data_IF_272503411696
#
_entry.id   IF_272503411696
#
_cell.length_a   1.000
_cell.length_b   1.000
_cell.length_c   1.000
_cell.angle_alpha   90.00
_cell.angle_beta   90.00
_cell.angle_gamma   90.00
#
_symmetry.space_group_name_H-M   'P 1'
#
loop_
_entity.id
_entity.type
_entity.pdbx_description
1 polymer ?
#
# COMPACT_ATOMS: atom_id res chain seq x y z
N UNK A 1 -2.47 5.04 11.56
CA UNK A 1 -1.81 5.40 10.52
C UNK A 1 -1.22 3.96 9.53
N UNK A 2 -0.98 3.88 8.49
CA UNK A 2 -0.84 2.86 7.84
C UNK A 2 0.92 2.50 7.59
N UNK A 3 1.44 1.51 8.01
CA UNK A 3 2.85 1.10 8.03
C UNK A 3 3.33 1.11 6.80
N UNK A 4 2.68 0.93 5.48
CA UNK A 4 3.10 0.74 4.70
C UNK A 4 2.82 2.12 3.22
N UNK A 5 3.77 1.95 2.19
CA UNK A 5 3.85 3.20 1.10
C UNK A 5 3.13 2.66 0.26
N UNK A 6 2.54 3.50 -0.42
CA UNK A 6 2.11 2.83 -2.20
C UNK A 6 3.05 3.39 -2.83
N UNK A 7 3.40 2.30 -4.10
CA UNK A 7 4.25 2.50 -4.71
C UNK A 7 3.69 2.46 -5.82
N UNK A 8 3.76 3.21 -7.05
CA UNK A 8 2.97 2.66 -8.57
C UNK A 8 4.22 1.88 -9.47
N UNK A 9 3.83 1.41 -10.20
CA UNK A 9 5.20 0.66 -10.55
C UNK A 9 4.27 0.55 -12.07
N UNK A 10 5.36 0.73 -13.36
CA UNK A 10 5.16 0.74 -14.45
C UNK A 10 5.29 -0.85 -14.81
N UNK A 11 4.37 -1.57 -15.13
CA UNK A 11 4.73 -2.91 -15.90
C UNK A 11 4.38 -2.90 -16.95
N UNK A 12 4.01 -2.23 -17.85
CA UNK A 12 4.40 -2.10 -19.56
C UNK A 12 4.90 -0.71 -19.89
N UNK A 13 5.68 -0.56 -20.34
CA UNK A 13 6.29 1.01 -20.56
C UNK A 13 5.40 1.48 -21.64
N UNK A 14 5.72 2.56 -22.13
CA UNK A 14 4.76 3.29 -23.21
C UNK A 14 6.05 3.23 -24.08
N UNK A 15 5.65 2.90 -25.64
CA UNK A 15 7.03 3.02 -26.60
C UNK A 15 6.33 4.38 -27.44
N UNK A 16 7.61 5.07 -27.62
CA UNK A 16 7.62 6.08 -29.09
C UNK A 16 7.87 5.73 -29.85
N UNK A 17 6.72 5.44 -31.36
CA UNK A 17 7.52 5.46 -32.76
C UNK A 17 8.26 6.23 -33.20
N UNK A 18 9.11 6.79 -33.26
CA UNK A 18 9.83 7.88 -33.54
C UNK A 18 10.95 7.77 -32.77
N UNK A 19 11.27 7.05 -31.43
CA UNK A 19 12.01 6.87 -30.87
C UNK A 19 12.74 7.54 -29.99
N UNK A 20 11.37 8.47 -29.36
CA UNK A 20 12.16 9.30 -28.67
C UNK A 20 12.02 8.87 -26.89
N UNK A 21 12.86 9.68 -26.31
CA UNK A 21 12.93 8.83 -24.57
C UNK A 21 11.38 9.37 -24.39
N UNK A 22 11.14 8.48 -23.43
CA UNK A 22 9.50 8.67 -22.90
C UNK A 22 9.77 8.95 -21.63
N UNK A 23 9.20 9.61 -21.21
CA UNK A 23 9.33 10.22 -19.74
C UNK A 23 7.89 9.82 -18.96
N UNK A 24 7.25 9.80 -17.77
CA UNK A 24 5.99 9.83 -16.79
C UNK A 24 5.65 10.75 -15.66
N UNK A 25 5.01 10.89 -15.57
CA UNK A 25 4.11 11.96 -14.95
C UNK A 25 2.91 11.52 -14.44
N UNK A 26 2.89 11.30 -12.83
CA UNK A 26 2.08 11.36 -11.85
C UNK A 26 1.32 12.20 -11.02
N UNK A 27 -0.21 11.68 -11.06
CA UNK A 27 -0.72 12.24 -10.02
C UNK A 27 -1.55 11.45 -9.67
N UNK A 28 -1.39 11.50 -8.17
CA UNK A 28 -2.65 10.55 -7.55
C UNK A 28 -3.99 11.40 -6.78
N UNK A 29 -5.01 10.71 -6.74
CA UNK A 29 -6.13 11.32 -6.35
C UNK A 29 -6.23 10.45 -4.87
N UNK A 30 -6.87 10.99 -4.05
CA UNK A 30 -7.68 10.27 -2.46
C UNK A 30 -8.94 10.78 -2.17
N UNK A 31 -9.63 9.24 -2.10
CA UNK A 31 -11.07 9.38 -2.29
C UNK A 31 -11.86 10.75 -3.37
N UNK A 32 -11.12 10.22 -4.79
CA UNK A 32 -11.44 10.50 -5.63
C UNK A 32 -11.16 12.30 -5.66
N UNK A 33 -10.17 12.61 -4.97
CA UNK A 33 -10.04 14.53 -4.58
C UNK A 33 -8.41 14.33 -5.19
N UNK A 34 -7.91 15.32 -6.24
CA UNK A 34 -6.34 15.35 -6.01
C UNK A 34 -5.40 15.29 -4.60
N UNK A 35 -4.43 14.70 -4.92
CA UNK A 35 -3.80 14.32 -3.62
C UNK A 35 -2.62 15.25 -3.34
N UNK A 36 -2.50 16.07 -4.57
CA UNK A 36 -1.05 16.80 -4.62
C UNK A 36 0.13 15.96 -4.74
N UNK A 37 0.39 14.82 -4.89
CA UNK A 37 1.20 14.01 -5.32
C UNK A 37 1.91 13.51 -6.63
N UNK A 38 2.94 14.00 -6.88
CA UNK A 38 3.36 13.91 -8.46
C UNK A 38 4.54 12.97 -8.52
N UNK A 39 4.70 11.97 -7.55
CA UNK A 39 5.94 11.09 -7.39
C UNK A 39 5.39 9.65 -7.61
N UNK A 40 6.34 8.72 -7.64
CA UNK A 40 5.55 7.82 -7.57
C UNK A 40 5.22 6.79 -6.58
N UNK A 41 5.78 7.51 -5.56
CA UNK A 41 5.28 6.93 -4.22
C UNK A 41 4.44 8.21 -3.43
N UNK A 42 3.32 7.29 -2.49
CA UNK A 42 2.61 7.68 -1.71
C UNK A 42 3.55 7.62 -0.13
N UNK A 43 4.07 7.81 0.49
CA UNK A 43 4.48 7.80 1.72
C UNK A 43 2.90 7.08 2.88
N UNK A 44 3.45 6.15 3.77
CA UNK A 44 2.52 5.58 4.46
C UNK A 44 1.74 6.84 5.48
N UNK A 45 2.52 7.52 6.36
CA UNK A 45 2.00 8.54 6.73
C UNK A 45 1.38 9.64 6.35
N UNK A 46 1.10 9.29 4.91
CA UNK A 46 -0.12 10.53 4.57
C UNK A 46 -1.28 9.39 3.65
N UNK A 47 -1.01 8.20 4.73
CA UNK A 47 -2.40 7.14 4.30
C UNK A 47 -3.01 7.16 5.21
N UNK A 48 -4.71 6.39 5.61
CA UNK A 48 -5.38 5.65 6.36
C UNK A 48 -6.22 4.62 6.03
N UNK A 49 -6.42 3.77 6.63
CA UNK A 49 -7.60 2.64 6.50
C UNK A 49 -8.60 3.52 5.68
N UNK A 50 -8.69 2.46 4.82
CA UNK A 50 -9.90 2.62 4.05
C UNK A 50 -10.20 3.90 3.08
N UNK A 51 -9.16 4.86 2.90
CA UNK A 51 -9.10 5.75 1.90
C UNK A 51 -8.37 4.90 0.64
N UNK A 52 -9.25 5.13 -0.22
CA UNK A 52 -8.83 5.01 -2.29
C UNK A 52 -8.25 5.48 -2.47
N UNK A 53 -6.88 5.27 -3.06
CA UNK A 53 -5.98 5.67 -3.99
C UNK A 53 -5.97 5.32 -4.97
N UNK A 54 -6.38 6.85 -5.67
CA UNK A 54 -5.93 5.99 -7.17
C UNK A 54 -4.97 6.61 -7.64
N UNK A 55 -3.76 6.32 -8.71
CA UNK A 55 -2.58 6.81 -9.44
C UNK A 55 -2.79 6.61 -10.91
N UNK A 56 -2.63 8.04 -11.28
CA UNK A 56 -2.55 8.42 -12.90
C UNK A 56 -1.39 8.51 -13.73
N UNK A 57 -0.82 7.90 -14.05
CA UNK A 57 0.46 7.85 -14.96
C UNK A 57 0.38 8.43 -16.03
N UNK A 58 0.86 9.64 -16.87
CA UNK A 58 0.90 10.12 -18.22
C UNK A 58 2.31 9.80 -18.93
N UNK A 59 2.68 8.89 -20.10
CA UNK A 59 3.90 9.32 -20.58
C UNK A 59 3.87 10.16 -21.51
N UNK A 60 4.70 10.59 -21.91
CA UNK A 60 5.40 12.18 -22.74
C UNK A 60 6.48 11.64 -23.76
N UNK A 61 7.29 12.12 -25.14
CA UNK A 61 7.91 12.00 -25.64
C UNK A 61 8.60 13.25 -25.32
N UNK A 62 8.41 13.93 -25.02
CA UNK A 62 8.35 15.45 -24.59
C UNK A 62 8.25 16.83 -25.71
N UNK A 63 7.40 16.46 -26.71
CA UNK A 63 6.25 16.90 -27.52
C UNK A 63 4.74 16.68 -27.21
N UNK A 64 4.26 15.33 -26.86
CA UNK A 64 3.07 14.86 -26.86
C UNK A 64 2.75 14.08 -25.73
N UNK A 65 1.64 14.00 -25.08
CA UNK A 65 1.54 13.06 -23.79
C UNK A 65 0.50 12.03 -24.56
N UNK A 66 0.92 10.48 -23.79
CA UNK A 66 0.44 9.44 -24.39
C UNK A 66 -0.56 9.32 -23.72
N UNK A 67 -1.59 8.18 -24.20
CA UNK A 67 -2.72 7.87 -23.50
C UNK A 67 -2.10 7.40 -21.72
N UNK A 68 -2.91 8.03 -20.84
CA UNK A 68 -2.81 7.68 -19.15
C UNK A 68 -2.83 6.20 -18.62
N UNK A 69 -2.16 5.39 -18.26
CA UNK A 69 -2.31 4.37 -17.56
C UNK A 69 -3.12 4.66 -16.14
N UNK A 70 -3.88 3.98 -15.24
CA UNK A 70 -4.85 4.11 -14.32
C UNK A 70 -4.74 2.85 -13.32
N UNK A 71 -4.19 3.13 -12.38
CA UNK A 71 -4.23 1.91 -10.95
C UNK A 71 -4.80 2.35 -9.73
N UNK A 72 -5.64 1.63 -8.88
CA UNK A 72 -6.33 1.83 -7.67
C UNK A 72 -5.97 1.12 -6.18
N UNK A 73 -5.80 1.42 -5.52
CA UNK A 73 -5.78 0.63 -4.04
C UNK A 73 -6.64 1.40 -2.97
N UNK A 74 -7.18 -0.12 -2.15
CA UNK A 74 -7.81 0.57 -1.22
C UNK A 74 -6.79 0.49 0.53
N UNK A 75 -6.79 0.95 0.80
CA UNK A 75 -5.75 1.23 2.33
C UNK A 75 -6.35 -0.24 2.85
N UNK A 76 -6.02 -1.25 3.71
CA UNK A 76 -6.00 -2.03 4.99
C UNK A 76 -6.38 -1.11 5.96
N UNK A 77 -6.58 -1.85 6.52
CA UNK A 77 -6.29 -2.10 8.19
C UNK A 77 -4.79 -2.32 9.04
N UNK A 78 -4.27 -1.74 9.35
CA UNK A 78 -2.32 -2.26 10.71
C UNK A 78 -3.31 -3.49 11.27
N UNK A 79 -2.79 -4.90 11.15
CA UNK A 79 -3.27 -6.14 11.11
C UNK A 79 -4.13 -6.28 10.74
N UNK A 80 -4.69 -6.44 9.50
CA UNK A 80 -5.64 -7.01 8.27
C UNK A 80 -4.24 -7.83 7.79
N UNK A 81 -4.23 -9.23 8.29
CA UNK A 81 -2.98 -9.96 7.92
C UNK A 81 -4.15 -10.42 6.73
N UNK A 82 -4.87 -11.04 6.47
CA UNK A 82 -5.82 -11.81 5.57
C UNK A 82 -6.59 -10.68 4.59
N UNK A 83 -5.88 -9.44 4.20
CA UNK A 83 -6.47 -8.46 3.56
C UNK A 83 -8.14 -8.74 3.50
N UNK A 84 -9.27 -9.02 4.15
CA UNK A 84 -10.77 -8.87 4.60
C UNK A 84 -11.45 -7.61 4.73
N UNK A 85 -10.44 -6.67 5.06
CA UNK A 85 -11.07 -4.99 5.72
C UNK A 85 -10.94 -5.09 6.85
N UNK A 86 -10.97 -6.14 7.68
CA UNK A 86 -11.49 -6.37 9.43
C UNK A 86 -9.88 -6.92 10.09
N UNK A 87 -9.95 -6.57 11.32
CA UNK A 87 -8.89 -7.10 12.41
C UNK A 87 -9.54 -8.17 13.03
N UNK A 88 -9.61 -9.00 12.59
CA UNK A 88 -10.14 -10.30 13.57
C UNK A 88 -9.79 -11.36 14.16
N UNK A 89 -10.09 -12.60 14.45
CA UNK A 89 -9.71 -13.99 14.77
C UNK A 89 -8.66 -14.18 13.98
N UNK A 90 -8.94 -14.27 12.17
CA UNK A 90 -8.48 -14.51 11.76
C UNK A 90 -7.13 -14.18 11.09
N UNK A 91 -7.08 -12.91 11.36
CA UNK A 91 -5.77 -11.98 11.37
C UNK A 91 -4.43 -12.61 12.63
N UNK A 92 -5.49 -12.80 13.66
CA UNK A 92 -4.77 -13.28 14.62
C UNK A 92 -4.07 -14.94 14.66
N UNK A 93 -5.40 -15.61 14.02
CA UNK A 93 -4.35 -16.80 13.59
C UNK A 93 -3.38 -16.95 12.68
N UNK A 94 -3.47 -15.87 11.96
CA UNK A 94 -2.17 -15.41 10.88
C UNK A 94 -0.95 -15.23 11.58
N UNK A 95 -1.30 -14.59 12.20
CA UNK A 95 0.22 -14.05 12.80
C UNK A 95 0.55 -14.87 13.66
N UNK A 96 0.01 -16.00 14.48
CA UNK A 96 -0.01 -17.09 15.75
C UNK A 96 0.83 -18.14 14.56
N UNK A 97 0.45 -18.28 12.88
CA UNK A 97 1.39 -19.21 12.50
C UNK A 97 2.61 -18.55 11.56
N UNK A 98 2.61 -17.58 11.82
CA UNK A 98 4.06 -16.82 11.41
C UNK A 98 5.03 -16.43 13.38
N UNK A 99 4.45 -16.63 14.00
CA UNK A 99 5.14 -15.92 15.72
C UNK A 99 6.88 -16.67 15.44
N UNK A 100 7.49 -15.86 15.53
CA UNK A 100 8.97 -16.00 15.55
C UNK A 100 9.58 -16.07 14.53
N UNK A 101 9.03 -16.19 12.98
CA UNK A 101 9.36 -16.37 11.79
C UNK A 101 10.34 -14.43 11.58
N UNK A 102 11.21 -14.96 11.16
CA UNK A 102 11.94 -13.42 10.00
C UNK A 102 11.92 -13.67 8.76
N UNK A 103 12.27 -12.77 7.65
CA UNK A 103 12.20 -12.22 6.53
C UNK A 103 13.88 -13.12 6.08
N UNK A 104 13.85 -14.20 5.31
CA UNK A 104 12.88 -14.45 4.20
C UNK A 104 12.49 -15.65 4.36
N UNK A 105 12.24 -15.95 5.33
CA UNK A 105 11.27 -17.27 5.69
C UNK A 105 10.21 -17.77 4.83
N UNK A 106 9.81 -18.70 3.81
CA UNK A 106 8.27 -18.26 2.68
C UNK A 106 7.63 -18.86 3.64
N UNK A 107 7.32 -19.38 5.40
CA UNK A 107 6.09 -19.41 6.01
C UNK A 107 6.13 -18.15 7.14
N UNK A 108 6.69 -17.36 6.71
CA UNK A 108 6.53 -16.31 7.47
C UNK A 108 5.11 -15.58 6.33
N UNK A 109 4.14 -14.95 7.22
CA UNK A 109 3.25 -14.87 6.23
C UNK A 109 3.72 -12.76 5.42
N UNK A 110 3.74 -12.78 4.57
CA UNK A 110 4.10 -11.08 4.34
C UNK A 110 3.82 -10.00 4.97
N UNK A 111 2.39 -9.82 5.31
CA UNK A 111 1.49 -9.01 6.04
C UNK A 111 1.65 -9.44 7.50
N UNK A 112 2.55 -10.38 8.26
CA UNK A 112 2.47 -10.66 9.83
C UNK A 112 3.63 -9.99 10.28
N UNK A 113 4.52 -9.18 10.08
CA UNK A 113 4.95 -8.09 10.16
C UNK A 113 4.96 -6.72 9.84
N UNK A 114 3.95 -6.01 10.99
CA UNK A 114 3.13 -4.84 11.28
C UNK A 114 4.01 -3.94 11.51
N UNK A 115 5.22 -3.91 12.36
CA UNK A 115 6.20 -2.72 12.95
C UNK A 115 6.98 -2.41 11.69
N UNK A 116 7.20 -3.30 10.65
CA UNK A 116 8.27 -3.96 9.66
C UNK A 116 9.92 -3.85 10.30
N UNK A 117 9.92 -4.44 11.39
CA UNK A 117 11.46 -4.85 12.08
C UNK A 117 12.24 -6.14 11.77
N UNK A 118 11.40 -6.67 10.58
CA UNK A 118 11.59 -8.35 9.89
C UNK A 118 11.26 -9.25 10.43
N UNK A 119 10.77 -9.65 11.78
CA UNK A 119 10.25 -10.82 12.36
C UNK A 119 8.45 -10.04 12.61
N UNK A 120 7.92 -11.21 13.13
CA UNK A 120 6.39 -11.45 13.50
C UNK A 120 6.57 -11.85 15.11
N UNK A 121 6.10 -11.28 15.95
CA UNK A 121 6.77 -11.32 16.99
C UNK A 121 5.73 -10.52 18.13
N UNK A 122 6.20 -10.44 19.65
CA UNK A 122 4.73 -9.76 20.10
C UNK A 122 4.97 -7.86 19.82
N UNK A 123 5.70 -7.21 19.52
CA UNK A 123 5.53 -5.95 18.75
C UNK A 123 4.60 -5.81 17.46
N UNK A 124 4.56 -7.19 17.06
CA UNK A 124 3.49 -6.80 15.59
C UNK A 124 1.90 -7.02 16.60
N UNK A 125 1.77 -7.97 17.46
CA UNK A 125 0.90 -8.45 18.20
C UNK A 125 0.09 -6.89 18.80
N UNK A 126 1.30 -6.22 19.70
CA UNK A 126 1.10 -4.56 20.03
C UNK A 126 0.29 -4.08 19.49
N UNK A 127 0.45 -3.63 17.76
CA UNK A 127 0.15 -2.81 17.17
C UNK A 127 -1.11 -3.86 16.66
N UNK A 128 -2.02 -4.77 16.77
CA UNK A 128 -3.11 -5.61 16.58
C UNK A 128 -4.04 -4.70 17.54
N UNK A 129 -3.66 -4.08 19.01
CA UNK A 129 -4.52 -3.48 19.84
C UNK A 129 -4.27 -2.06 19.90
N UNK A 130 -3.43 -1.60 18.95
CA UNK A 130 -3.05 0.02 19.47
C UNK A 130 -3.47 1.01 18.40
N UNK A 131 -4.47 0.74 17.89
CA UNK A 131 -5.37 1.40 17.04
C UNK A 131 -6.59 1.93 17.36
N UNK A 132 -6.43 2.84 19.04
CA UNK A 132 -7.80 2.85 19.79
C UNK A 132 -8.35 2.15 20.96
N UNK A 133 -8.32 1.73 21.83
CA UNK A 133 -9.42 0.65 22.72
C UNK A 133 -11.06 1.22 21.83
N UNK A 134 -11.85 -0.01 21.28
CA UNK A 134 -12.85 0.20 20.83
C UNK A 134 -13.31 1.42 19.81
N UNK A 135 -13.69 0.98 19.05
CA UNK A 135 -14.97 1.77 18.51
C UNK A 135 -16.08 1.39 19.14
N UNK A 136 -17.16 2.69 19.28
CA UNK A 136 -18.22 2.81 19.92
C UNK A 136 -18.73 2.02 21.06
N UNK A 137 -18.81 2.11 21.87
CA UNK A 137 -19.42 1.13 23.00
C UNK A 137 -20.93 1.44 22.75
N UNK A 138 -22.07 0.40 22.57
CA UNK A 138 -22.78 0.79 22.24
C UNK A 138 -23.82 1.59 23.18
#
# INVERSE_FOLDING_TARGET
MTNQNLVATIVTPSVDPDGDTVTYTYAWFKNGAPAGVSVNTVPAANTRALEVWLCRVTPSDGKINGPAGTASATIGYIGDVNRDFKVDRQDLLLLSFSWNRQAPDPLLHPLADLNLDGSCDAADLTLLWDETTHGPTP
#
